data_IF_334263046152
#
_entry.id   IF_334263046152
#
_cell.length_a   1.000
_cell.length_b   1.000
_cell.length_c   1.000
_cell.angle_alpha   90.00
_cell.angle_beta   90.00
_cell.angle_gamma   90.00
#
_symmetry.space_group_name_H-M   'P 1'
#
loop_
_entity.id
_entity.type
_entity.pdbx_description
1 polymer ?
#
# COMPACT_ATOMS: atom_id res chain seq x y z
N UNK A 1 9.01 -21.44 1.69
CA UNK A 1 8.02 -21.83 2.76
C UNK A 1 7.52 -20.46 3.20
N UNK A 2 6.48 -19.84 2.51
CA UNK A 2 6.17 -18.13 2.44
C UNK A 2 4.85 -18.61 3.63
N UNK A 3 5.26 -18.40 5.17
CA UNK A 3 4.20 -18.43 5.64
C UNK A 3 3.26 -17.81 5.80
N UNK A 4 1.92 -17.92 5.58
CA UNK A 4 0.70 -17.00 5.42
C UNK A 4 0.59 -15.97 6.65
N UNK A 5 0.92 -15.08 6.43
CA UNK A 5 0.63 -14.02 7.44
C UNK A 5 -0.46 -13.41 7.02
N UNK A 6 -1.83 -14.34 8.30
CA UNK A 6 -3.34 -13.61 8.20
C UNK A 6 -3.48 -12.66 8.97
N UNK A 7 -3.98 -11.84 8.73
CA UNK A 7 -4.37 -10.30 9.40
C UNK A 7 -5.39 -10.63 10.50
N UNK A 8 -5.24 -10.87 11.86
CA UNK A 8 -6.52 -10.99 12.64
C UNK A 8 -7.77 -10.20 12.35
N UNK A 9 -8.86 -10.58 12.63
CA UNK A 9 -9.95 -9.32 13.33
C UNK A 9 -9.72 -8.83 14.25
N UNK A 10 -8.79 -8.82 15.52
CA UNK A 10 -8.41 -8.23 16.49
C UNK A 10 -7.44 -6.94 16.16
N UNK A 11 -6.84 -7.15 14.90
CA UNK A 11 -5.53 -6.45 14.39
C UNK A 11 -6.37 -5.43 13.92
N UNK A 12 -7.56 -5.76 12.64
CA UNK A 12 -8.61 -4.89 12.35
C UNK A 12 -9.09 -3.94 12.91
N UNK A 13 -9.33 -4.27 13.93
CA UNK A 13 -10.49 -3.65 15.45
C UNK A 13 -9.55 -2.59 15.67
N UNK A 14 -8.39 -2.91 16.08
CA UNK A 14 -7.35 -2.00 16.42
C UNK A 14 -6.66 -0.61 15.56
N UNK A 15 -6.78 -1.33 14.32
CA UNK A 15 -6.35 -0.50 13.09
C UNK A 15 -7.61 0.66 12.92
N UNK A 16 -9.25 0.28 13.45
CA UNK A 16 -10.22 0.87 12.99
C UNK A 16 -9.96 1.95 14.12
N UNK A 17 -9.96 1.62 15.47
CA UNK A 17 -9.34 2.14 16.63
C UNK A 17 -8.80 3.38 16.54
N UNK A 18 -7.50 3.32 15.62
CA UNK A 18 -6.48 4.19 15.11
C UNK A 18 -4.90 3.88 16.41
N UNK A 19 -4.74 2.29 16.41
CA UNK A 19 -3.75 1.95 17.19
C UNK A 19 -2.81 1.71 16.34
N UNK A 20 -1.53 2.88 16.57
CA UNK A 20 -0.73 3.29 15.76
C UNK A 20 0.42 2.07 15.73
N UNK A 21 0.66 1.08 17.29
CA UNK A 21 1.14 0.18 17.26
C UNK A 21 1.22 -0.74 16.33
N UNK A 22 -0.44 -1.69 16.67
CA UNK A 22 -1.02 -2.45 15.34
C UNK A 22 -0.28 -2.17 13.67
N UNK A 23 -0.84 -0.57 12.98
CA UNK A 23 -0.31 -0.38 11.96
C UNK A 23 1.17 -0.55 11.96
N UNK A 24 2.01 0.17 12.52
CA UNK A 24 3.36 -0.28 12.69
C UNK A 24 3.99 -1.52 11.97
N UNK A 25 3.16 -2.66 12.87
CA UNK A 25 3.04 -4.18 13.00
C UNK A 25 2.53 -4.29 11.09
N UNK A 26 1.43 -4.09 11.00
CA UNK A 26 1.14 -4.37 9.70
C UNK A 26 1.58 -3.81 8.33
N UNK A 27 2.04 -2.50 8.81
CA UNK A 27 3.16 -1.64 7.12
C UNK A 27 4.17 -2.72 7.56
N UNK A 28 5.24 -2.79 8.45
CA UNK A 28 6.39 -3.33 8.29
C UNK A 28 6.01 -5.16 7.88
N UNK A 29 5.07 -5.41 7.97
CA UNK A 29 4.36 -7.35 7.37
C UNK A 29 4.38 -7.06 5.79
N UNK A 30 3.35 -5.92 5.60
CA UNK A 30 2.85 -5.93 3.89
C UNK A 30 3.85 -4.99 3.18
N UNK A 31 5.07 -3.96 3.93
CA UNK A 31 5.71 -3.52 2.90
C UNK A 31 6.52 -3.92 1.68
N UNK A 32 7.75 -5.17 2.23
CA UNK A 32 8.24 -5.81 1.71
C UNK A 32 8.03 -6.31 0.75
N UNK A 33 6.46 -7.01 0.63
CA UNK A 33 5.65 -7.67 -0.31
C UNK A 33 5.04 -6.88 -1.28
N UNK A 34 4.87 -5.45 -0.87
CA UNK A 34 4.44 -4.36 -1.78
C UNK A 34 5.41 -3.69 -2.53
N UNK A 35 6.63 -3.90 -1.80
CA UNK A 35 7.72 -2.60 -3.00
C UNK A 35 8.17 -4.24 -4.14
N UNK A 36 8.12 -5.78 -3.81
CA UNK A 36 8.13 -6.42 -4.88
C UNK A 36 7.20 -6.06 -6.24
N UNK A 37 5.83 -6.19 -5.74
CA UNK A 37 4.40 -5.69 -6.05
C UNK A 37 4.16 -4.68 -7.33
N UNK A 38 4.88 -3.39 -6.66
CA UNK A 38 4.69 -2.22 -7.01
C UNK A 38 6.37 -1.91 -8.28
N UNK A 39 7.40 -2.70 -7.87
CA UNK A 39 8.24 -2.54 -8.31
C UNK A 39 8.59 -2.63 -10.43
N UNK A 40 7.67 -3.59 -10.96
CA UNK A 40 7.86 -3.59 -12.40
C UNK A 40 7.25 -2.68 -12.99
N UNK A 41 6.43 -1.06 -12.16
CA UNK A 41 5.42 -0.18 -12.25
C UNK A 41 6.67 1.09 -12.33
N UNK A 42 7.90 0.74 -11.84
CA UNK A 42 8.44 1.95 -11.53
C UNK A 42 9.96 2.09 -11.89
N UNK A 43 10.98 3.33 -11.57
CA UNK A 43 12.11 3.14 -12.36
C UNK A 43 13.12 2.92 -11.18
N UNK A 44 12.61 3.16 -10.00
CA UNK A 44 13.48 3.17 -9.05
C UNK A 44 12.43 2.44 -7.99
N UNK A 45 14.09 2.13 -6.62
CA UNK A 45 13.47 2.16 -5.26
C UNK A 45 12.72 2.97 -4.95
N UNK A 46 13.13 4.17 -4.96
CA UNK A 46 12.77 5.34 -4.28
C UNK A 46 11.14 5.27 -4.83
N UNK A 47 11.02 5.34 -6.12
CA UNK A 47 9.76 5.55 -6.71
C UNK A 47 8.73 4.08 -6.02
N UNK A 48 9.03 3.03 -6.07
CA UNK A 48 8.24 2.12 -5.25
C UNK A 48 8.23 2.28 -3.85
N UNK A 49 9.02 3.13 -3.03
CA UNK A 49 9.08 3.35 -1.73
C UNK A 49 7.46 4.64 -1.91
N UNK A 50 7.79 5.63 -2.69
CA UNK A 50 6.78 7.00 -2.55
C UNK A 50 5.23 5.80 -2.98
N UNK A 51 5.18 5.22 -3.88
CA UNK A 51 4.40 4.45 -4.08
C UNK A 51 3.71 3.59 -2.60
N UNK A 52 4.62 2.55 -2.25
CA UNK A 52 4.45 1.97 -1.20
C UNK A 52 3.81 2.85 0.07
N UNK A 53 4.05 3.84 0.71
CA UNK A 53 4.06 4.75 1.44
C UNK A 53 3.04 5.77 0.95
N UNK A 54 2.49 6.28 0.15
CA UNK A 54 1.01 6.74 -0.47
C UNK A 54 -0.34 5.83 -0.29
N UNK A 55 0.41 4.34 -0.64
CA UNK A 55 -1.05 3.16 -0.31
C UNK A 55 -0.55 3.05 1.09
N UNK A 56 0.07 3.42 2.10
CA UNK A 56 -0.50 2.79 3.57
C UNK A 56 -1.24 4.41 4.31
N UNK A 57 -0.59 5.30 3.74
CA UNK A 57 -1.35 7.03 4.23
C UNK A 57 -2.92 6.64 3.53
N UNK A 58 -3.02 6.30 2.22
CA UNK A 58 -4.54 6.36 1.68
C UNK A 58 -4.90 5.11 2.95
N UNK A 59 -4.54 4.00 3.25
CA UNK A 59 -5.46 3.06 4.32
C UNK A 59 -5.79 3.96 5.47
N UNK A 60 -4.33 4.11 5.99
CA UNK A 60 -4.54 5.01 7.32
C UNK A 60 -5.78 5.93 7.66
N UNK A 61 -6.03 6.98 6.55
CA UNK A 61 -7.34 7.55 5.77
C UNK A 61 -8.35 7.42 6.28
N UNK A 62 -8.32 5.98 5.53
CA UNK A 62 -9.36 4.97 5.65
C UNK A 62 -9.80 3.63 6.20
N UNK A 63 -9.10 4.05 7.00
CA UNK A 63 -8.96 2.91 8.57
C UNK A 63 -10.26 2.43 9.20
N UNK A 64 -11.07 3.33 9.70
CA UNK A 64 -12.32 2.95 10.05
C UNK A 64 -13.23 2.40 9.22
N UNK A 65 -12.95 2.17 7.60
CA UNK A 65 -13.91 1.39 6.49
C UNK A 65 -13.01 0.46 6.25
N UNK A 66 -11.91 0.15 6.99
CA UNK A 66 -11.22 -1.32 6.54
C UNK A 66 -12.23 -2.48 6.97
N UNK A 67 -12.79 -3.53 5.62
CA UNK A 67 -13.29 -4.67 6.22
C UNK A 67 -12.33 -6.00 6.73
N UNK A 68 -12.46 -6.60 7.80
CA UNK A 68 -11.56 -7.84 7.93
C UNK A 68 -12.51 -9.04 6.40
N UNK A 69 -10.81 -9.48 6.56
CA UNK A 69 -10.86 -11.08 5.45
C UNK A 69 -11.02 -10.29 3.76
N UNK A 70 -10.97 -8.82 3.46
CA UNK A 70 -11.03 -8.35 2.41
C UNK A 70 -9.36 -7.40 2.55
N UNK A 71 -8.92 -7.05 3.74
CA UNK A 71 -7.82 -6.04 3.56
C UNK A 71 -6.68 -6.12 2.88
N UNK A 72 -6.18 -7.35 3.14
CA UNK A 72 -4.66 -7.60 2.65
C UNK A 72 -5.27 -7.55 0.75
N UNK A 73 -6.36 -7.75 0.32
CA UNK A 73 -6.74 -7.75 -1.48
C UNK A 73 -7.00 -6.03 -1.72
N UNK A 74 -7.46 -5.28 -1.08
CA UNK A 74 -7.84 -3.99 -1.18
C UNK A 74 -6.18 -3.61 -0.75
N UNK A 75 -5.51 -3.72 0.02
CA UNK A 75 -4.10 -2.87 -0.08
C UNK A 75 -3.62 -3.22 -1.48
N UNK A 76 -3.40 -4.64 -1.95
CA UNK A 76 -2.92 -4.45 -2.69
C UNK A 76 -3.48 -4.17 -4.01
N UNK A 77 -4.68 -3.94 -4.33
CA UNK A 77 -5.92 -3.24 -5.04
C UNK A 77 -5.25 -1.92 -5.38
N UNK A 78 -5.41 -1.15 -4.26
CA UNK A 78 -4.80 -0.08 -4.56
C UNK A 78 -3.98 0.62 -4.35
N UNK A 79 -2.62 -0.69 -4.06
CA UNK A 79 -1.15 -0.32 -4.53
C UNK A 79 -0.70 -0.51 -6.15
N UNK A 80 -1.85 -1.03 -6.55
CA UNK A 80 -1.76 -1.35 -8.24
C UNK A 80 -2.79 -0.08 -8.91
N UNK A 81 -3.22 0.12 -8.00
CA UNK A 81 -4.23 2.15 -8.32
C UNK A 81 -3.26 3.17 -8.42
N UNK A 82 -2.23 3.05 -7.58
CA UNK A 82 -1.33 4.17 -7.19
C UNK A 82 0.26 4.08 -7.87
N UNK A 83 0.36 2.80 -8.26
CA UNK A 83 1.40 2.45 -9.07
C UNK A 83 0.95 3.21 -10.75
N UNK A 84 -0.35 2.36 -11.43
CA UNK A 84 -0.79 2.71 -12.28
C UNK A 84 -0.79 4.30 -12.90
N UNK A 85 -1.36 5.07 -11.99
CA UNK A 85 -1.30 6.49 -11.66
C UNK A 85 -0.23 7.08 -11.51
N UNK A 86 0.67 6.11 -10.97
CA UNK A 86 2.08 7.28 -11.03
C UNK A 86 3.26 7.28 -12.61
N UNK A 87 2.47 5.63 -13.25
CA UNK A 87 2.98 5.46 -14.78
C UNK A 87 2.04 6.32 -15.53
N UNK A 88 1.23 7.22 -15.11
CA UNK A 88 0.72 7.90 -16.07
C UNK A 88 1.08 9.18 -15.87
N UNK A 89 0.96 9.76 -14.64
CA UNK A 89 1.29 10.60 -15.12
C UNK A 89 2.69 11.09 -15.34
N UNK A 90 3.54 10.22 -15.24
CA UNK A 90 5.05 10.32 -15.98
C UNK A 90 4.79 10.21 -16.82
N UNK A 91 4.21 9.85 -18.10
CA UNK A 91 3.53 9.67 -19.62
C UNK A 91 3.15 11.24 -19.86
N UNK A 92 2.40 12.06 -18.95
CA UNK A 92 1.73 13.13 -19.22
C UNK A 92 2.63 14.19 -18.94
N UNK A 93 3.61 13.79 -17.97
CA UNK A 93 4.76 14.58 -17.95
C UNK A 93 5.73 14.59 -18.71
N UNK A 94 5.99 14.02 -19.93
CA UNK A 94 6.95 14.03 -21.08
C UNK A 94 6.48 15.10 -22.07
N UNK A 95 4.97 15.77 -21.89
CA UNK A 95 4.35 16.79 -22.54
C UNK A 95 4.74 18.48 -22.56
N UNK A 96 5.98 18.60 -21.62
CA UNK A 96 6.01 20.22 -21.34
C UNK A 96 7.79 20.38 -21.92
N UNK A 97 8.15 20.74 -23.25
CA UNK A 97 8.70 21.89 -23.89
C UNK A 97 8.38 22.86 -23.34
N UNK A 98 8.97 23.92 -22.86
CA UNK A 98 10.13 24.79 -23.42
C UNK A 98 11.63 24.44 -23.09
#
# INVERSE_FOLDING_TARGET
>A
MSKEHHISYRQINSLRAGDAAVFDSVFTLLRPRLMVFVRPYTCNDDDAQDIVQNVFEKIWLKRCNIVHGTFVKEVFAMARETAMQHLRDRTRGTGELP
#
